data_IF_975816964355
#
_entry.id   IF_975816964355
#
_cell.length_a   1.000
_cell.length_b   1.000
_cell.length_c   1.000
_cell.angle_alpha   90.00
_cell.angle_beta   90.00
_cell.angle_gamma   90.00
#
_symmetry.space_group_name_H-M   'P 1'
#
loop_
_entity.id
_entity.type
_entity.pdbx_description
1 polymer ?
#
# COMPACT_ATOMS: atom_id res chain seq x y z
N UNK A 1 -8.34 9.16 3.11
CA UNK A 1 -9.20 8.98 2.14
C UNK A 1 -8.05 7.78 1.11
N UNK A 2 -8.99 6.52 1.01
CA UNK A 2 -8.57 5.47 0.32
C UNK A 2 -8.92 5.60 -1.15
N UNK A 3 -8.21 6.77 -1.97
CA UNK A 3 -8.16 6.91 -3.16
C UNK A 3 -7.47 5.67 -4.13
N UNK A 4 -8.65 4.63 -4.38
CA UNK A 4 -8.13 3.71 -5.76
C UNK A 4 -7.71 4.18 -6.63
N UNK A 5 -6.84 4.12 -6.60
CA UNK A 5 -6.19 5.28 -7.89
C UNK A 5 -5.60 4.18 -9.09
N UNK A 6 -6.63 4.23 -10.28
CA UNK A 6 -6.13 3.33 -11.28
C UNK A 6 -5.35 4.05 -11.95
N UNK A 7 -4.29 3.94 -11.44
CA UNK A 7 -3.23 4.05 -12.65
C UNK A 7 -3.08 2.72 -13.61
N UNK A 8 -3.23 3.03 -14.71
CA UNK A 8 -2.64 1.79 -15.51
C UNK A 8 -0.87 1.59 -15.16
N UNK A 9 -0.86 0.76 -14.14
CA UNK A 9 0.31 0.42 -13.27
C UNK A 9 0.28 -0.95 -13.99
N UNK A 10 1.24 -1.17 -14.52
CA UNK A 10 2.25 -2.65 -14.29
C UNK A 10 2.79 -3.04 -13.16
N UNK A 11 1.89 -3.61 -12.21
CA UNK A 11 2.55 -3.86 -10.79
C UNK A 11 3.69 -4.08 -10.93
N UNK A 12 4.40 -5.47 -11.77
CA UNK A 12 5.25 -6.20 -11.66
C UNK A 12 6.84 -5.23 -12.40
N UNK A 13 6.25 -4.02 -12.00
CA UNK A 13 7.83 -3.16 -13.34
C UNK A 13 9.08 -3.18 -12.04
N UNK A 14 10.33 -3.67 -12.84
CA UNK A 14 11.41 -3.66 -12.12
C UNK A 14 11.61 -2.82 -11.17
N UNK A 15 11.39 -1.37 -11.38
CA UNK A 15 11.52 0.04 -11.21
C UNK A 15 10.25 0.32 -9.81
N UNK A 16 9.54 -0.64 -9.69
CA UNK A 16 8.76 -0.42 -8.09
C UNK A 16 9.23 -1.12 -6.82
N UNK A 17 10.42 -2.22 -7.55
CA UNK A 17 11.20 -3.09 -6.39
C UNK A 17 12.13 -1.58 -5.84
N UNK A 18 12.31 -1.71 -4.49
CA UNK A 18 13.00 -0.87 -3.86
C UNK A 18 14.21 -1.49 -3.28
N UNK A 19 14.43 -2.97 -3.16
CA UNK A 19 15.33 -3.76 -2.54
C UNK A 19 15.36 -3.73 -0.77
N UNK A 20 16.22 -3.26 -0.42
CA UNK A 20 16.16 -3.41 1.38
C UNK A 20 15.56 -2.14 2.10
N UNK A 21 15.21 -1.18 1.14
CA UNK A 21 15.22 -0.12 1.48
C UNK A 21 13.65 0.15 2.56
N UNK A 22 13.12 -0.61 2.83
CA UNK A 22 12.13 -0.87 4.07
C UNK A 22 12.73 -1.97 4.94
N UNK A 23 13.95 -2.64 4.82
CA UNK A 23 14.32 -3.69 5.75
C UNK A 23 14.44 -4.70 4.76
N UNK A 24 15.41 -5.79 5.71
CA UNK A 24 14.88 -7.03 4.45
C UNK A 24 14.00 -7.93 4.16
N UNK A 25 13.57 -8.19 5.31
CA UNK A 25 12.28 -9.06 5.47
C UNK A 25 10.98 -8.78 4.81
N UNK A 26 10.58 -6.68 4.33
CA UNK A 26 10.08 -6.20 4.11
C UNK A 26 9.68 -6.34 2.10
N UNK A 27 11.30 -6.96 1.35
CA UNK A 27 11.32 -6.95 -0.08
C UNK A 27 10.54 -7.18 -0.70
N UNK A 28 8.95 -7.34 -0.31
CA UNK A 28 7.98 -7.98 -0.78
C UNK A 28 6.84 -6.71 -0.95
N UNK A 29 6.98 -5.59 -0.41
CA UNK A 29 6.90 -4.54 -0.42
C UNK A 29 6.92 -3.56 -2.06
N UNK A 30 6.44 -3.25 -3.02
CA UNK A 30 6.95 -2.40 -4.05
C UNK A 30 6.34 -1.19 -3.90
N UNK A 31 6.67 0.03 -4.35
CA UNK A 31 6.82 1.36 -4.53
C UNK A 31 6.79 1.63 -5.66
N UNK A 32 5.24 2.61 -6.11
CA UNK A 32 5.61 3.51 -7.20
C UNK A 32 5.59 5.25 -6.67
N UNK A 33 6.54 5.80 -7.52
CA UNK A 33 6.79 7.59 -7.25
C UNK A 33 5.21 7.76 -7.91
N UNK A 34 4.79 8.91 -7.72
CA UNK A 34 3.92 10.13 -8.79
C UNK A 34 3.67 11.41 -8.09
N UNK A 35 3.57 12.02 -8.91
CA UNK A 35 3.64 13.84 -8.82
C UNK A 35 4.90 14.00 -7.47
N UNK A 36 6.04 13.73 -8.21
CA UNK A 36 7.30 13.66 -7.27
C UNK A 36 7.40 13.52 -5.92
N UNK A 37 6.53 13.95 -4.81
CA UNK A 37 6.87 13.83 -3.53
C UNK A 37 5.73 12.54 -3.37
N UNK A 38 5.05 12.47 -4.30
CA UNK A 38 3.85 11.25 -3.59
C UNK A 38 4.39 10.01 -3.74
N UNK A 39 4.37 8.55 -3.07
CA UNK A 39 4.95 7.32 -2.95
C UNK A 39 3.34 6.49 -2.75
N UNK A 40 3.11 5.17 -3.53
CA UNK A 40 2.33 4.08 -3.02
C UNK A 40 2.78 3.09 -3.14
N UNK A 41 2.72 2.70 -1.75
CA UNK A 41 3.22 1.42 -1.61
C UNK A 41 2.13 0.42 -1.41
N UNK A 42 2.43 -0.97 -2.01
CA UNK A 42 1.88 -1.61 -2.52
C UNK A 42 2.30 -3.15 -2.01
N UNK A 43 1.41 -4.19 -1.82
CA UNK A 43 1.27 -5.62 -1.86
C UNK A 43 0.80 -6.47 -3.07
N UNK A 44 1.43 -6.73 -4.08
CA UNK A 44 1.38 -7.58 -5.56
C UNK A 44 1.36 -8.89 -5.46
N UNK A 45 0.60 -9.69 -5.77
CA UNK A 45 0.83 -10.80 -5.86
C UNK A 45 0.81 -11.46 -7.37
N UNK A 46 2.19 -11.98 -7.65
CA UNK A 46 2.44 -11.94 -9.38
C UNK A 46 1.24 -13.07 -9.61
N UNK A 47 1.23 -14.32 -9.08
CA UNK A 47 0.84 -15.49 -9.79
C UNK A 47 -0.85 -14.78 -10.24
N UNK A 48 -1.60 -14.20 -9.48
CA UNK A 48 -2.83 -13.96 -9.60
C UNK A 48 -3.05 -12.49 -9.87
N UNK A 49 -2.23 -12.01 -10.32
CA UNK A 49 -1.85 -10.23 -10.93
C UNK A 49 -2.85 -9.33 -10.47
N UNK A 50 -2.99 -9.47 -9.02
CA UNK A 50 -3.49 -8.59 -8.21
C UNK A 50 -2.84 -7.73 -6.84
N UNK A 51 -3.56 -6.62 -6.81
CA UNK A 51 -2.85 -5.63 -5.63
C UNK A 51 -3.53 -6.10 -4.40
N UNK A 52 -3.48 -6.39 -3.35
CA UNK A 52 -4.19 -6.79 -2.01
C UNK A 52 -4.20 -5.40 -1.10
N UNK A 53 -3.11 -4.55 -1.32
CA UNK A 53 -3.24 -3.69 -0.38
C UNK A 53 -2.17 -2.54 -1.18
N UNK A 54 -2.60 -1.10 -0.64
CA UNK A 54 -1.92 -0.07 -1.37
C UNK A 54 -2.20 1.13 -0.14
N UNK A 55 -1.04 1.40 -0.50
CA UNK A 55 -1.58 2.61 0.50
C UNK A 55 -0.49 4.03 -0.09
N UNK A 56 -1.16 5.20 0.48
CA UNK A 56 -0.61 6.20 -0.33
C UNK A 56 -0.44 7.26 0.88
N UNK A 57 0.80 7.97 0.94
CA UNK A 57 0.95 9.19 1.98
C UNK A 57 0.41 10.11 1.37
N UNK A 58 -0.34 10.94 2.55
CA UNK A 58 -1.21 12.26 2.04
C UNK A 58 -0.54 13.64 2.30
N UNK A 59 -1.13 14.60 2.17
CA UNK A 59 0.00 15.95 1.98
C UNK A 59 0.78 16.22 3.29
N UNK A 60 0.49 16.03 4.66
CA UNK A 60 1.84 16.18 5.44
C UNK A 60 2.46 15.34 5.92
N UNK A 61 2.28 14.15 4.79
CA UNK A 61 3.70 13.55 4.55
C UNK A 61 4.11 13.01 3.21
N UNK A 62 3.99 14.56 2.94
CA UNK A 62 5.18 14.38 1.84
C UNK A 62 6.85 14.33 1.98
N UNK A 63 7.78 13.94 0.95
CA UNK A 63 9.07 13.61 0.99
C UNK A 63 9.80 14.57 1.41
N UNK A 64 10.52 15.01 2.84
CA UNK A 64 11.46 15.63 3.00
C UNK A 64 12.16 14.79 4.10
N UNK A 65 13.34 14.49 2.97
CA UNK A 65 14.95 13.90 3.73
C UNK A 65 15.20 14.48 5.50
N UNK A 66 14.84 13.14 6.12
CA UNK A 66 15.12 13.73 7.88
C UNK A 66 13.96 14.57 8.57
N UNK A 67 13.15 14.83 8.00
CA UNK A 67 11.86 14.61 8.38
C UNK A 67 10.83 13.43 9.25
N UNK A 68 10.08 13.56 9.91
CA UNK A 68 9.59 12.61 10.98
C UNK A 68 8.61 11.91 9.98
N UNK A 69 7.52 13.07 8.69
CA UNK A 69 7.03 12.67 8.26
C UNK A 69 7.36 12.36 6.64
N UNK A 70 8.18 11.60 6.54
CA UNK A 70 9.05 11.06 5.38
C UNK A 70 8.02 9.94 5.15
N UNK A 71 7.49 9.74 4.46
CA UNK A 71 6.47 8.41 3.80
C UNK A 71 7.28 7.33 3.53
N UNK A 72 8.74 6.57 4.03
CA UNK A 72 9.07 5.86 4.22
C UNK A 72 9.10 5.60 5.97
N UNK A 73 9.48 6.34 6.66
CA UNK A 73 9.09 6.14 8.36
C UNK A 73 8.04 6.26 8.44
N UNK A 74 7.30 6.57 7.95
CA UNK A 74 5.37 6.34 8.42
C UNK A 74 5.23 5.14 8.18
N UNK A 75 5.37 4.99 6.69
CA UNK A 75 5.07 3.03 6.15
C UNK A 75 6.07 2.06 7.16
N UNK A 76 7.40 2.61 7.62
CA UNK A 76 7.83 1.53 8.06
C UNK A 76 7.12 1.00 10.04
N UNK A 77 6.84 2.37 10.30
CA UNK A 77 5.95 2.41 11.46
C UNK A 77 4.62 1.73 11.39
N UNK A 78 4.03 1.79 10.24
CA UNK A 78 2.82 1.02 10.10
C UNK A 78 3.23 -0.51 9.71
N UNK A 79 4.39 -0.25 9.33
CA UNK A 79 4.79 -2.27 9.08
C UNK A 79 5.06 -2.80 10.40
N UNK A 80 5.64 -2.01 11.14
CA UNK A 80 6.10 -2.57 12.51
C UNK A 80 4.94 -2.40 13.66
N UNK A 81 4.11 -2.02 13.73
CA UNK A 81 2.85 -1.98 14.25
C UNK A 81 2.07 -3.47 14.01
N UNK A 82 2.36 -4.02 12.46
CA UNK A 82 1.87 -5.49 12.43
C UNK A 82 0.46 -4.89 11.64
N UNK A 83 0.14 -3.91 11.15
CA UNK A 83 -1.16 -3.51 10.23
C UNK A 83 -0.43 -2.71 9.30
N UNK A 84 -0.70 -3.06 7.85
CA UNK A 84 -1.40 -4.31 7.47
C UNK A 84 -0.25 -5.46 7.92
N UNK A 85 -1.13 -6.83 7.95
CA UNK A 85 -0.08 -8.20 8.24
C UNK A 85 1.22 -8.55 7.33
N UNK A 86 2.43 -8.67 7.33
CA UNK A 86 3.15 -9.46 6.88
C UNK A 86 2.60 -10.29 5.91
N UNK A 87 2.20 -11.43 6.83
CA UNK A 87 1.83 -12.46 6.39
C UNK A 87 1.09 -12.73 4.85
N UNK A 88 0.79 -13.29 4.19
CA UNK A 88 -0.04 -13.16 2.90
C UNK A 88 -1.31 -13.58 2.90
N UNK A 89 -1.41 -14.86 3.64
CA UNK A 89 -2.87 -14.95 3.89
C UNK A 89 -3.82 -14.44 5.06
N UNK A 90 -3.22 -13.75 5.90
CA UNK A 90 -3.44 -12.82 6.98
C UNK A 90 -4.01 -11.61 5.73
N UNK A 91 -3.15 -11.14 5.39
CA UNK A 91 -3.82 -9.70 4.51
C UNK A 91 -4.72 -10.16 3.28
N UNK A 92 -4.71 -10.93 3.01
CA UNK A 92 -5.54 -11.23 1.97
C UNK A 92 -6.76 -11.70 2.52
N UNK A 93 -7.19 -12.04 4.06
CA UNK A 93 -8.25 -12.34 4.79
C UNK A 93 -8.51 -10.83 5.07
N UNK A 94 -7.89 -10.44 5.55
CA UNK A 94 -7.80 -8.52 6.18
C UNK A 94 -8.81 -7.98 4.73
N UNK A 95 -8.23 -7.79 3.44
CA UNK A 95 -8.57 -7.28 2.40
C UNK A 95 -9.87 -7.88 2.06
N UNK A 96 -10.18 -9.05 2.08
CA UNK A 96 -12.05 -9.87 1.93
C UNK A 96 -12.39 -9.57 2.48
N UNK A 97 -12.52 -9.32 4.24
CA UNK A 97 -13.18 -8.70 4.89
C UNK A 97 -13.58 -7.46 4.66
N UNK A 98 -12.56 -6.38 4.54
CA UNK A 98 -12.71 -5.05 4.19
C UNK A 98 -13.34 -4.79 2.58
N UNK A 99 -13.28 -5.57 1.75
CA UNK A 99 -13.77 -5.75 0.64
C UNK A 99 -15.57 -5.61 1.16
N UNK A 100 -15.91 -6.64 1.51
CA UNK A 100 -17.10 -7.32 2.34
C UNK A 100 -17.62 -5.90 3.16
N UNK A 101 -16.87 -5.41 3.70
CA UNK A 101 -17.91 -4.12 4.64
C UNK A 101 -17.74 -3.29 3.97
N UNK A 102 -17.11 -2.63 2.80
CA UNK A 102 -17.66 -1.90 1.83
C UNK A 102 -18.79 -2.29 0.75
N UNK A 103 -18.61 -3.30 0.53
CA UNK A 103 -20.04 -3.79 -0.40
C UNK A 103 -21.42 -3.20 0.40
N UNK A 104 -20.95 -4.05 1.54
CA UNK A 104 -22.47 -3.78 1.91
C UNK A 104 -22.91 -2.75 2.56
N UNK A 105 -21.51 -1.55 2.96
CA UNK A 105 -21.75 0.27 2.86
C UNK A 105 -22.44 0.43 1.81
N UNK A 106 -22.10 0.25 1.03
CA UNK A 106 -22.88 0.81 -0.86
C UNK A 106 -24.07 0.56 -1.17
N UNK A 107 -24.10 -0.95 -0.66
CA UNK A 107 -25.91 -1.64 -0.89
C UNK A 107 -26.74 -0.82 0.22
N UNK A 108 -26.30 -0.88 1.17
CA UNK A 108 -27.03 0.06 2.46
C UNK A 108 -27.35 1.73 2.20
N UNK A 109 -26.44 2.46 0.86
CA UNK A 109 -26.59 3.71 0.81
C UNK A 109 -27.37 4.03 -0.92
N UNK A 110 -28.27 2.59 -0.95
CA UNK A 110 -29.11 2.75 -2.48
C UNK A 110 -30.42 3.03 -2.01
N UNK A 111 -31.00 3.74 -2.36
CA UNK A 111 -32.34 4.06 -1.87
C UNK A 111 -33.28 3.31 -2.36
#
# INVERSE_FOLDING_TARGET
MTEVVFFNLFPARPEYRQGGTLGDDHKHWFRAKFFQQNRLFFRYHAPSKVIVFAWVNDEGTKRAYESSDDAYRVFRKILKSGHPPDDWNQLLAEARAEGQRLQQFAAGITP
#
